data_IF_303286100379
#
_entry.id   IF_303286100379
#
_cell.length_a   1.000
_cell.length_b   1.000
_cell.length_c   1.000
_cell.angle_alpha   90.00
_cell.angle_beta   90.00
_cell.angle_gamma   90.00
#
_symmetry.space_group_name_H-M   'P 1'
#
loop_
_entity.id
_entity.type
_entity.pdbx_description
1 polymer ?
#
# COMPACT_ATOMS: atom_id res chain seq x y z
N UNK A 1 39.52 20.39 -21.22
CA UNK A 1 38.63 20.50 -22.09
C UNK A 1 37.74 19.27 -21.52
N UNK A 2 37.66 19.41 -20.32
CA UNK A 2 37.07 17.99 -19.75
C UNK A 2 35.26 18.05 -19.48
N UNK A 3 34.48 19.17 -19.41
CA UNK A 3 33.11 19.50 -19.11
C UNK A 3 32.26 18.81 -19.74
N UNK A 4 32.32 18.64 -21.60
CA UNK A 4 31.93 18.00 -22.25
C UNK A 4 31.00 16.72 -22.31
N UNK A 5 32.65 15.49 -21.93
CA UNK A 5 32.11 14.13 -22.15
C UNK A 5 31.48 14.20 -21.15
N UNK A 6 31.52 14.64 -19.88
CA UNK A 6 30.46 14.60 -18.07
C UNK A 6 29.12 14.93 -18.69
N UNK A 7 29.24 16.31 -19.18
CA UNK A 7 27.96 16.73 -19.87
C UNK A 7 26.88 16.05 -20.38
N UNK A 8 27.80 14.91 -21.37
CA UNK A 8 27.29 14.17 -22.13
C UNK A 8 26.68 13.02 -21.63
N UNK A 9 27.30 12.18 -20.57
CA UNK A 9 27.06 11.16 -19.34
C UNK A 9 26.11 11.43 -18.92
N UNK A 10 25.99 12.44 -18.31
CA UNK A 10 24.58 13.06 -17.44
C UNK A 10 23.31 13.10 -18.49
N UNK A 11 23.64 13.56 -19.76
CA UNK A 11 22.67 13.81 -20.41
C UNK A 11 21.88 12.46 -20.60
N UNK A 12 23.05 11.84 -21.01
CA UNK A 12 22.90 9.83 -21.11
C UNK A 12 22.22 9.08 -20.35
N UNK A 13 22.78 9.39 -18.55
CA UNK A 13 22.14 8.33 -17.73
C UNK A 13 20.16 9.09 -17.35
N UNK A 14 20.32 10.24 -17.95
CA UNK A 14 19.06 10.78 -17.55
C UNK A 14 17.98 10.58 -19.26
N UNK A 15 18.10 9.80 -19.46
CA UNK A 15 17.79 9.36 -20.93
C UNK A 15 17.71 7.46 -20.37
N UNK A 16 18.25 6.92 -19.56
CA UNK A 16 17.77 5.65 -19.18
C UNK A 16 16.21 5.57 -18.62
N UNK A 17 15.81 4.66 -19.27
CA UNK A 17 14.53 4.33 -19.01
C UNK A 17 14.64 3.87 -17.29
N UNK A 18 13.92 4.24 -16.21
CA UNK A 18 13.98 3.60 -15.35
C UNK A 18 12.73 2.59 -15.16
N UNK A 19 13.42 1.73 -15.33
CA UNK A 19 12.05 0.50 -14.93
C UNK A 19 11.77 0.64 -13.38
N UNK A 20 10.48 0.83 -13.50
CA UNK A 20 9.74 0.85 -11.75
C UNK A 20 10.44 -0.54 -11.89
N UNK A 21 10.75 -1.26 -10.97
CA UNK A 21 10.64 -2.73 -11.04
C UNK A 21 9.47 -3.64 -9.88
N UNK A 22 8.23 -2.81 -9.72
CA UNK A 22 7.18 -2.76 -9.50
C UNK A 22 6.94 -2.47 -7.57
N UNK A 23 6.24 -1.59 -7.37
CA UNK A 23 6.71 -1.15 -5.66
C UNK A 23 5.81 -2.60 -5.08
N UNK A 24 6.40 -3.46 -4.16
CA UNK A 24 5.82 -4.03 -3.25
C UNK A 24 4.66 -3.74 -2.03
N UNK A 25 4.11 -4.67 -1.46
CA UNK A 25 3.10 -4.56 -1.15
C UNK A 25 3.23 -5.44 0.18
N UNK A 26 2.27 -5.52 1.66
CA UNK A 26 2.19 -6.37 2.40
C UNK A 26 1.05 -6.64 3.05
N UNK A 27 0.92 -7.56 3.39
CA UNK A 27 -0.44 -8.13 4.32
C UNK A 27 -0.23 -7.77 5.35
N UNK A 28 -1.42 -6.80 6.32
CA UNK A 28 -1.45 -6.71 7.63
C UNK A 28 -2.54 -7.67 7.66
N UNK A 29 -2.13 -8.54 8.82
CA UNK A 29 -2.21 -9.64 9.68
C UNK A 29 -3.07 -9.06 10.90
N UNK A 30 -3.95 -9.40 11.25
CA UNK A 30 -3.94 -8.71 12.49
C UNK A 30 -5.05 -9.83 13.78
N UNK A 31 -4.85 -10.89 13.18
CA UNK A 31 -5.05 -12.07 14.10
C UNK A 31 -3.75 -12.67 15.47
N UNK A 32 -3.48 -11.77 16.24
CA UNK A 32 -2.63 -12.11 17.32
C UNK A 32 -3.03 -10.85 18.13
N UNK A 33 -2.17 -11.17 19.75
CA UNK A 33 -2.32 -10.65 20.96
C UNK A 33 -1.17 -9.58 21.15
N UNK A 34 -0.28 -8.95 20.49
CA UNK A 34 0.92 -8.33 20.88
C UNK A 34 1.52 -7.47 19.84
N UNK A 35 0.61 -7.20 18.47
CA UNK A 35 0.77 -6.58 17.89
C UNK A 35 1.14 -4.98 17.80
N UNK A 36 1.60 -4.10 17.13
CA UNK A 36 1.47 -3.10 17.30
C UNK A 36 0.68 -2.16 16.67
N UNK A 37 -0.30 -0.72 17.37
CA UNK A 37 -1.60 -0.42 17.01
C UNK A 37 -0.98 0.51 15.29
N UNK A 38 -2.62 0.52 14.67
CA UNK A 38 -2.36 0.78 13.30
C UNK A 38 -1.14 2.15 13.10
N UNK A 39 -1.46 2.84 14.16
CA UNK A 39 -0.48 4.20 13.56
C UNK A 39 1.25 3.50 13.87
N UNK A 40 1.46 2.83 14.62
CA UNK A 40 2.69 2.62 14.62
C UNK A 40 2.95 1.43 13.34
N UNK A 41 1.98 0.55 13.14
CA UNK A 41 1.97 0.17 11.56
C UNK A 41 2.43 1.05 10.66
N UNK A 42 1.64 2.11 9.86
CA UNK A 42 1.62 2.78 9.50
C UNK A 42 3.16 3.99 9.09
N UNK A 43 3.60 3.79 10.74
CA UNK A 43 5.25 4.87 10.78
C UNK A 43 6.21 3.70 10.11
N UNK A 44 5.78 2.02 10.84
CA UNK A 44 6.64 1.04 10.48
C UNK A 44 6.96 1.02 8.86
N UNK A 45 5.47 0.98 7.76
CA UNK A 45 5.78 0.46 6.68
C UNK A 45 6.27 2.00 5.90
N UNK A 46 5.90 3.53 6.60
CA UNK A 46 6.88 4.52 5.77
C UNK A 46 8.54 4.56 5.63
N UNK A 47 8.67 3.99 6.85
CA UNK A 47 10.44 4.24 7.23
C UNK A 47 10.72 3.07 6.31
N UNK A 48 10.08 1.76 5.76
CA UNK A 48 10.83 1.05 5.42
C UNK A 48 10.23 0.62 3.81
N UNK A 49 9.71 2.26 3.20
CA UNK A 49 9.54 2.59 1.78
C UNK A 49 8.56 1.70 1.37
N UNK A 50 7.37 1.29 2.25
CA UNK A 50 6.28 0.08 1.87
C UNK A 50 5.07 1.24 1.39
N UNK A 51 4.68 1.03 0.28
CA UNK A 51 3.59 2.38 -0.12
C UNK A 51 2.01 1.46 -0.52
N UNK A 52 2.51 0.02 0.07
CA UNK A 52 1.07 -0.73 -0.49
C UNK A 52 0.85 -1.81 0.70
N UNK A 53 -0.36 -1.64 0.84
CA UNK A 53 -1.01 -2.48 2.29
C UNK A 53 -2.43 -3.22 1.38
N UNK A 54 -2.70 -4.51 2.34
CA UNK A 54 -3.43 -4.93 1.83
C UNK A 54 -4.79 -5.36 3.78
N UNK A 55 -5.79 -5.17 3.71
CA UNK A 55 -6.43 -5.63 4.96
C UNK A 55 -7.48 -6.50 4.34
N UNK A 56 -7.61 -7.29 5.64
CA UNK A 56 -8.81 -7.98 5.59
C UNK A 56 -10.29 -7.55 6.08
N UNK A 57 -10.44 -6.96 6.29
CA UNK A 57 -12.05 -5.98 7.27
C UNK A 57 -12.05 -4.39 6.76
N UNK A 58 -12.94 -3.98 7.21
CA UNK A 58 -13.24 -2.30 7.44
C UNK A 58 -13.03 -1.62 8.75
N UNK A 59 -12.30 -2.80 9.78
CA UNK A 59 -11.72 -2.14 11.38
C UNK A 59 -11.37 -0.12 11.14
N UNK A 60 -12.29 0.37 11.58
CA UNK A 60 -12.05 1.89 11.58
C UNK A 60 -10.67 2.78 11.85
N UNK A 61 -10.46 1.85 12.98
CA UNK A 61 -9.13 2.26 13.64
C UNK A 61 -8.23 2.36 12.61
N UNK A 62 -8.00 1.21 11.53
CA UNK A 62 -6.87 0.90 10.51
C UNK A 62 -7.13 1.73 9.80
N UNK A 63 -8.43 2.05 9.35
CA UNK A 63 -8.96 2.72 7.86
C UNK A 63 -8.16 4.35 8.26
N UNK A 64 -8.52 4.55 9.50
CA UNK A 64 -8.36 6.12 10.20
C UNK A 64 -6.91 6.36 10.02
N UNK A 65 -5.97 5.38 10.46
CA UNK A 65 -4.47 5.48 10.73
C UNK A 65 -3.95 5.32 9.24
N UNK A 66 -4.48 4.79 8.07
CA UNK A 66 -4.33 4.72 7.15
C UNK A 66 -4.46 5.71 5.95
N UNK A 67 -5.99 6.50 6.73
CA UNK A 67 -5.80 8.35 6.16
C UNK A 67 -5.02 9.10 5.73
N UNK A 68 -4.70 9.53 4.47
CA UNK A 68 -4.01 10.68 4.00
C UNK A 68 -2.76 9.95 4.79
N UNK A 69 -2.04 8.66 4.53
CA UNK A 69 -1.03 8.60 5.02
C UNK A 69 0.19 8.28 3.42
N UNK A 70 -0.63 8.42 2.44
CA UNK A 70 -0.10 8.25 0.92
C UNK A 70 0.06 6.61 1.02
N UNK A 71 0.01 6.11 1.45
CA UNK A 71 -0.37 4.14 1.48
C UNK A 71 -1.42 3.79 0.82
N UNK A 72 -1.20 3.30 -0.28
CA UNK A 72 -2.59 2.76 -1.10
C UNK A 72 -2.98 1.40 -0.29
N UNK A 73 -4.09 1.35 -0.28
CA UNK A 73 -4.81 0.03 0.40
C UNK A 73 -5.57 -1.01 -0.34
N UNK A 74 -5.72 -2.15 -0.29
CA UNK A 74 -6.59 -3.11 -0.73
C UNK A 74 -7.68 -3.11 0.62
N UNK A 75 -8.79 -3.17 0.66
CA UNK A 75 -9.53 -3.85 1.78
C UNK A 75 -10.06 -4.63 1.31
N UNK A 76 -10.31 -6.03 1.72
CA UNK A 76 -10.74 -7.23 1.42
C UNK A 76 -11.63 -7.85 1.86
N UNK A 77 -13.24 -7.90 1.02
CA UNK A 77 -13.91 -8.94 1.91
C UNK A 77 -14.14 -9.99 2.40
N UNK A 78 -14.12 -10.00 3.79
CA UNK A 78 -14.04 -10.81 4.74
C UNK A 78 -14.61 -12.16 3.97
N UNK A 79 -14.60 -13.47 3.94
CA UNK A 79 -15.04 -14.36 3.46
C UNK A 79 -16.32 -15.00 3.85
N UNK A 80 -16.16 -14.82 4.98
CA UNK A 80 -17.59 -15.09 5.91
C UNK A 80 -19.14 -14.02 5.12
N UNK A 81 -18.87 -12.63 4.48
CA UNK A 81 -19.48 -12.16 3.89
C UNK A 81 -19.76 -12.17 2.63
N UNK A 82 -19.18 -12.84 1.92
CA UNK A 82 -18.74 -13.04 0.49
C UNK A 82 -19.95 -13.57 -0.42
N UNK A 83 -20.66 -15.15 0.36
CA UNK A 83 -21.96 -15.25 0.29
C UNK A 83 -23.35 -13.87 -0.03
N UNK A 84 -23.12 -13.26 0.94
CA UNK A 84 -24.55 -12.46 1.13
C UNK A 84 -24.19 -11.01 -0.17
N UNK A 85 -22.64 -10.98 -0.21
CA UNK A 85 -22.01 -9.93 -0.90
C UNK A 85 -22.34 -10.36 -2.46
N UNK A 86 -22.32 -11.45 -2.56
CA UNK A 86 -22.50 -12.03 -3.95
C UNK A 86 -24.40 -12.11 -4.16
N UNK A 87 -24.84 -12.86 -2.99
CA UNK A 87 -26.43 -12.93 -3.57
C UNK A 87 -27.30 -11.40 -3.58
N UNK A 88 -26.64 -10.23 -2.99
CA UNK A 88 -27.21 -8.86 -2.73
C UNK A 88 -26.13 -7.72 -3.04
N UNK A 89 -27.26 -6.84 -4.20
CA UNK A 89 -26.71 -6.07 -4.68
C UNK A 89 -26.73 -4.91 -3.06
N UNK A 90 -27.89 -4.95 -2.49
CA UNK A 90 -28.14 -4.09 -1.64
C UNK A 90 -27.24 -4.34 -0.69
N UNK A 91 -26.66 -5.44 -0.14
CA UNK A 91 -26.00 -5.88 0.98
C UNK A 91 -24.42 -5.23 0.35
N UNK A 92 -24.04 -5.76 -0.61
CA UNK A 92 -22.69 -5.13 -1.52
C UNK A 92 -22.65 -4.15 -1.39
N UNK A 93 -23.49 -2.66 -1.77
CA UNK A 93 -23.43 -1.43 -1.54
C UNK A 93 -23.23 -0.95 -0.04
N UNK A 94 -23.74 -1.23 0.81
CA UNK A 94 -23.54 -1.06 2.27
C UNK A 94 -22.63 -1.58 2.32
N UNK A 95 -22.12 -2.55 2.48
CA UNK A 95 -20.82 -3.45 2.73
C UNK A 95 -19.26 -1.89 1.81
#
# INVERSE_FOLDING_TARGET
MELRPLSLLFVLLALLPFSDAGSIGVNYGRVADNLPSANKVVKLLKSQGIGKIKVYDTDPAVLHALANSGIKVTVAVPDALLFAAARSQSFANSW
#
